data_IF_429409653978
#
_entry.id   IF_429409653978
#
_cell.length_a   1.000
_cell.length_b   1.000
_cell.length_c   1.000
_cell.angle_alpha   90.00
_cell.angle_beta   90.00
_cell.angle_gamma   90.00
#
_symmetry.space_group_name_H-M   'P 1'
#
loop_
_entity.id
_entity.type
_entity.pdbx_description
1 polymer ?
#
# COMPACT_ATOMS: atom_id res chain seq x y z
N UNK A 1 -11.97 10.69 -1.41
CA UNK A 1 -11.00 11.44 -0.81
C UNK A 1 -9.76 11.07 -1.13
N UNK A 2 -8.72 12.60 -1.63
CA UNK A 2 -8.34 12.20 -2.73
C UNK A 2 -7.04 12.96 -1.41
N UNK A 3 -5.60 11.89 -1.31
CA UNK A 3 -4.55 12.18 -0.91
C UNK A 3 -3.29 12.42 -1.47
N UNK A 4 -2.46 13.42 -1.46
CA UNK A 4 -1.70 13.44 -2.17
C UNK A 4 -0.08 12.98 -1.22
N UNK A 5 0.33 11.81 -1.87
CA UNK A 5 1.86 11.27 -1.04
C UNK A 5 2.85 12.39 -1.45
N UNK A 6 3.20 12.97 -0.68
CA UNK A 6 4.63 13.38 -0.70
C UNK A 6 5.86 12.86 -0.25
N UNK A 7 6.63 12.06 -1.14
CA UNK A 7 7.97 11.32 -0.96
C UNK A 7 9.10 11.22 0.24
N UNK A 8 9.26 10.38 0.85
CA UNK A 8 9.64 10.62 2.10
C UNK A 8 9.48 11.90 3.09
N UNK A 9 8.39 12.14 2.89
CA UNK A 9 8.26 13.29 3.88
C UNK A 9 6.38 13.03 4.58
N UNK A 10 5.51 12.58 4.18
CA UNK A 10 4.37 12.15 3.91
C UNK A 10 3.55 12.27 3.41
N UNK A 11 1.60 12.96 4.08
CA UNK A 11 0.75 13.01 3.14
C UNK A 11 0.37 14.57 2.92
N UNK A 12 -0.32 14.73 1.78
CA UNK A 12 -1.14 16.30 2.37
C UNK A 12 -3.00 16.04 1.71
N UNK A 13 -3.31 16.18 1.65
CA UNK A 13 -4.98 16.89 1.33
C UNK A 13 -5.56 17.96 1.60
N UNK A 14 -6.41 18.61 0.63
CA UNK A 14 -6.81 19.83 0.67
C UNK A 14 -5.57 21.18 1.57
N UNK A 15 -6.22 21.46 2.77
CA UNK A 15 -5.15 22.63 3.24
C UNK A 15 -4.54 21.96 4.74
N UNK A 16 -4.33 20.49 4.69
CA UNK A 16 -3.82 19.85 5.59
C UNK A 16 -2.88 18.72 5.18
N UNK A 17 -1.54 19.03 5.98
CA UNK A 17 -0.92 17.59 6.09
C UNK A 17 -0.01 17.16 6.99
N UNK A 18 -0.13 15.84 7.28
CA UNK A 18 0.99 15.19 8.27
C UNK A 18 2.25 14.42 7.40
N UNK A 19 3.52 14.63 8.32
CA UNK A 19 5.07 14.31 8.02
C UNK A 19 5.07 13.93 8.79
N UNK A 20 6.47 12.94 8.17
CA UNK A 20 6.77 12.33 9.51
C UNK A 20 7.66 12.71 10.76
N UNK A 21 7.87 12.10 11.63
CA UNK A 21 8.72 12.50 12.66
C UNK A 21 7.22 13.74 13.52
N UNK A 22 6.33 13.92 13.38
CA UNK A 22 4.81 14.54 13.90
C UNK A 22 4.78 13.43 15.05
N UNK A 23 4.40 14.32 15.86
CA UNK A 23 3.79 13.44 17.47
C UNK A 23 2.80 12.97 17.17
N UNK A 24 2.23 11.74 17.97
CA UNK A 24 1.08 11.12 17.82
C UNK A 24 -0.60 12.60 18.24
N UNK A 25 -0.09 13.17 18.89
CA UNK A 25 -1.31 13.74 19.50
C UNK A 25 -0.95 14.91 18.52
N UNK A 26 0.11 15.36 17.64
CA UNK A 26 -0.39 16.62 16.44
C UNK A 26 -1.00 15.90 15.39
N UNK A 27 -0.65 14.58 14.95
CA UNK A 27 -1.86 13.92 13.92
C UNK A 27 -2.93 13.57 14.74
N UNK A 28 -3.15 13.33 15.64
CA UNK A 28 -4.69 13.16 16.38
C UNK A 28 -5.16 14.68 16.03
N UNK A 29 -4.91 15.51 16.26
CA UNK A 29 -5.43 17.15 16.12
C UNK A 29 -6.00 17.49 14.77
N UNK A 30 -5.18 16.87 13.80
CA UNK A 30 -5.50 16.66 12.78
C UNK A 30 -6.99 15.91 12.10
N UNK A 31 -6.15 15.14 12.16
CA UNK A 31 -7.26 13.52 11.70
C UNK A 31 -8.67 13.28 12.60
N UNK A 32 -8.29 13.67 13.87
CA UNK A 32 -9.30 13.42 14.99
C UNK A 32 -8.65 12.22 15.65
N UNK A 33 -9.89 11.01 16.36
CA UNK A 33 -9.91 10.22 17.10
C UNK A 33 -9.75 8.95 15.95
N UNK A 34 -8.63 8.06 15.54
CA UNK A 34 -8.29 7.00 15.04
C UNK A 34 -9.60 6.39 15.51
N UNK A 35 -10.47 5.24 14.79
CA UNK A 35 -11.30 4.41 14.47
C UNK A 35 -11.20 3.03 15.30
N UNK A 36 -9.82 2.79 15.04
CA UNK A 36 -8.93 1.41 16.09
C UNK A 36 -7.53 1.69 16.16
N UNK A 37 -6.99 1.19 16.95
CA UNK A 37 -6.07 0.84 17.45
C UNK A 37 -5.13 -0.14 18.10
N UNK A 38 -3.79 -0.58 17.33
CA UNK A 38 -3.69 -2.04 17.32
C UNK A 38 -2.08 -1.16 17.68
N UNK A 39 -1.40 -1.57 19.03
CA UNK A 39 -0.51 -1.42 19.27
C UNK A 39 0.04 0.27 19.08
N UNK A 40 1.33 0.52 17.87
CA UNK A 40 1.36 1.94 17.78
C UNK A 40 0.77 2.00 16.23
N UNK A 41 -0.24 1.51 16.12
CA UNK A 41 -0.93 1.19 14.61
C UNK A 41 -2.37 2.20 14.82
N UNK A 42 -2.25 3.12 14.08
CA UNK A 42 -3.56 4.01 14.27
C UNK A 42 -4.57 3.99 12.65
N UNK A 43 -5.89 3.57 12.87
CA UNK A 43 -6.75 3.71 12.06
C UNK A 43 -7.57 4.55 11.64
N UNK A 44 -7.72 4.92 10.31
CA UNK A 44 -8.54 6.02 9.97
C UNK A 44 -9.47 5.74 8.79
N UNK A 45 -10.25 6.69 8.57
CA UNK A 45 -11.46 6.57 7.31
C UNK A 45 -11.48 5.13 6.75
N UNK A 46 -12.44 4.44 7.92
CA UNK A 46 -12.64 3.22 7.98
C UNK A 46 -11.88 2.67 7.55
N UNK A 47 -10.41 2.17 8.36
CA UNK A 47 -9.39 1.24 7.98
C UNK A 47 -9.14 1.37 6.56
N UNK A 48 -9.01 2.90 5.83
CA UNK A 48 -8.23 2.54 4.49
C UNK A 48 -6.97 3.62 4.46
N UNK A 49 -6.39 4.43 6.02
CA UNK A 49 -5.30 4.83 5.69
C UNK A 49 -4.99 4.14 7.85
N UNK A 50 -3.93 3.64 7.63
CA UNK A 50 -2.90 3.58 8.49
C UNK A 50 -1.69 4.41 8.84
N UNK A 51 -1.55 5.01 9.91
CA UNK A 51 -0.42 5.53 10.60
C UNK A 51 0.54 4.43 11.75
N UNK A 52 1.89 4.35 11.38
CA UNK A 52 2.26 3.44 12.99
C UNK A 52 3.30 4.61 12.66
N UNK A 53 3.90 4.43 14.46
CA UNK A 53 4.16 5.03 15.43
C UNK A 53 5.61 4.54 15.66
N UNK A 54 6.91 5.16 15.82
CA UNK A 54 7.76 5.01 16.94
C UNK A 54 7.56 4.46 18.22
N UNK A 55 8.20 4.14 19.29
CA UNK A 55 8.22 4.06 20.56
C UNK A 55 8.63 5.81 21.48
N UNK A 56 8.94 6.53 20.49
CA UNK A 56 8.91 8.00 21.15
C UNK A 56 7.85 8.34 20.71
N UNK A 57 6.65 7.63 19.99
CA UNK A 57 5.51 8.68 19.92
C UNK A 57 5.86 9.57 18.42
N UNK A 58 6.23 9.46 17.52
CA UNK A 58 6.99 9.89 15.72
C UNK A 58 6.48 9.49 14.73
N UNK A 59 5.57 9.75 14.33
CA UNK A 59 5.03 8.86 12.39
C UNK A 59 6.01 8.56 12.19
N UNK A 60 5.98 7.32 11.67
CA UNK A 60 7.56 6.21 10.76
C UNK A 60 6.77 6.15 9.57
N UNK A 61 5.51 5.17 9.55
CA UNK A 61 5.29 4.76 8.45
C UNK A 61 3.43 5.53 8.38
N UNK A 62 2.88 5.64 6.81
CA UNK A 62 1.54 5.74 6.61
C UNK A 62 1.52 4.70 5.27
N UNK A 63 0.01 3.75 5.87
CA UNK A 63 -0.14 2.71 4.79
C UNK A 63 -1.74 2.83 4.08
N UNK A 64 -1.96 3.53 2.92
CA UNK A 64 -2.75 3.13 2.44
C UNK A 64 -3.52 2.22 1.99
N UNK A 65 -4.98 1.58 2.33
CA UNK A 65 -4.94 0.06 2.51
C UNK A 65 -6.67 -0.63 2.04
N UNK A 66 -6.84 0.32 1.30
CA UNK A 66 -8.52 0.58 0.79
C UNK A 66 -8.37 0.04 -0.59
N UNK A 67 -7.40 -0.10 -1.60
CA UNK A 67 -7.00 -0.22 -2.82
C UNK A 67 -8.37 -0.02 -3.75
N UNK A 68 -7.93 -0.07 -4.71
CA UNK A 68 -9.52 0.53 -6.11
C UNK A 68 -10.41 0.66 -5.42
N UNK A 69 -11.01 0.35 -4.35
CA UNK A 69 -12.46 0.10 -4.22
C UNK A 69 -12.95 1.15 -2.53
N UNK A 70 -11.19 1.71 -2.34
CA UNK A 70 -11.18 2.31 -0.83
C UNK A 70 -11.84 3.56 -0.93
N UNK A 71 -11.97 4.39 0.04
CA UNK A 71 -12.75 5.40 0.26
C UNK A 71 -11.68 6.52 0.04
N UNK A 72 -10.51 6.30 0.41
CA UNK A 72 -9.17 6.93 0.06
C UNK A 72 -8.35 6.07 -0.65
N UNK A 73 -8.01 7.76 -1.58
CA UNK A 73 -7.34 7.23 -2.94
C UNK A 73 -5.91 8.43 -2.86
N UNK A 74 -5.12 7.69 -2.67
CA UNK A 74 -3.81 7.99 -2.76
C UNK A 74 -3.05 8.06 -3.68
N UNK A 75 -2.73 9.54 -4.26
CA UNK A 75 -2.19 10.51 -5.80
C UNK A 75 -0.58 10.23 -5.65
N UNK A 76 0.11 10.07 -6.87
CA UNK A 76 1.47 9.98 -6.49
C UNK A 76 2.35 10.70 -7.70
N UNK A 77 2.88 11.05 -8.00
CA UNK A 77 3.33 11.56 -9.14
C UNK A 77 2.76 12.88 -10.18
N UNK A 78 1.44 13.20 -9.91
CA UNK A 78 0.34 12.78 -10.41
C UNK A 78 -0.74 12.30 -11.25
N UNK A 79 -0.31 10.97 -10.35
CA UNK A 79 -1.38 9.87 -10.86
C UNK A 79 -1.88 9.15 -9.66
N UNK A 80 -3.44 8.71 -9.92
CA UNK A 80 -4.47 7.96 -8.63
C UNK A 80 -3.96 6.48 -8.35
N UNK A 81 -2.89 6.08 -7.42
CA UNK A 81 -2.42 5.06 -8.03
C UNK A 81 -2.65 4.00 -7.25
N UNK A 82 -3.77 3.36 -7.26
CA UNK A 82 -4.59 2.62 -7.10
C UNK A 82 -5.93 2.35 -8.66
N UNK A 83 -5.73 3.76 -9.26
CA UNK A 83 -6.72 3.48 -10.49
C UNK A 83 -6.08 3.11 -11.71
N UNK A 84 -4.74 3.40 -11.60
CA UNK A 84 -4.07 2.95 -12.67
C UNK A 84 -3.13 1.49 -12.57
N UNK A 85 -3.44 0.94 -14.09
CA UNK A 85 -2.90 -0.39 -13.85
C UNK A 85 -1.46 -0.45 -13.48
N UNK A 86 -1.40 -1.56 -12.46
CA UNK A 86 -0.35 -1.73 -11.29
C UNK A 86 1.37 -1.83 -11.94
N UNK A 87 0.97 -2.22 -12.86
CA UNK A 87 2.75 -2.04 -14.00
C UNK A 87 3.13 -0.78 -14.55
N UNK A 88 2.17 -0.02 -15.06
CA UNK A 88 2.32 1.23 -15.39
C UNK A 88 2.32 2.14 -13.71
N UNK A 89 1.88 2.12 -12.80
CA UNK A 89 2.56 2.17 -11.62
C UNK A 89 4.17 1.90 -11.28
N UNK A 90 4.62 0.72 -11.58
CA UNK A 90 5.90 0.22 -10.89
C UNK A 90 6.57 1.23 -12.02
N UNK A 91 6.40 1.56 -13.12
CA UNK A 91 7.42 1.98 -14.02
C UNK A 91 7.61 3.01 -13.56
N UNK A 92 6.34 4.25 -13.40
CA UNK A 92 6.70 5.87 -12.69
C UNK A 92 7.35 5.83 -11.93
N UNK A 93 7.00 4.62 -10.23
CA UNK A 93 8.18 4.81 -9.23
C UNK A 93 9.46 4.44 -9.74
N UNK A 94 9.36 2.82 -10.60
CA UNK A 94 10.99 2.52 -10.99
C UNK A 94 11.42 4.17 -11.93
N UNK A 95 11.30 4.86 -12.64
CA UNK A 95 11.72 5.82 -13.49
C UNK A 95 12.44 7.47 -12.32
N UNK A 96 11.31 7.00 -11.21
CA UNK A 96 11.61 8.21 -9.84
C UNK A 96 12.71 7.34 -8.64
N UNK A 97 12.29 6.24 -8.75
CA UNK A 97 13.81 5.49 -7.65
C UNK A 97 15.43 5.52 -8.46
N UNK A 98 16.14 6.37 -7.40
CA UNK A 98 17.48 6.59 -8.13
C UNK A 98 18.50 5.20 -7.34
N UNK A 99 17.76 3.88 -7.09
CA UNK A 99 18.31 3.41 -6.52
C UNK A 99 18.02 1.49 -6.50
N UNK A 100 18.44 0.46 -6.08
CA UNK A 100 17.73 -0.63 -6.14
C UNK A 100 16.67 -0.56 -5.75
N UNK A 101 15.70 -1.64 -6.23
CA UNK A 101 14.32 -1.67 -6.43
C UNK A 101 14.29 -3.42 -5.68
N UNK A 102 13.83 -3.32 -4.31
CA UNK A 102 13.50 -4.48 -3.54
C UNK A 102 12.54 -5.06 -3.83
N UNK A 103 12.46 -6.23 -4.46
CA UNK A 103 11.22 -7.00 -4.30
C UNK A 103 11.43 -7.98 -3.24
N UNK A 104 10.38 -7.70 -2.25
CA UNK A 104 10.01 -8.29 -1.10
C UNK A 104 9.59 -9.66 -0.84
N UNK A 105 8.23 -10.13 -1.78
CA UNK A 105 7.52 -11.25 -2.03
C UNK A 105 7.54 -11.52 -3.34
N UNK A 106 8.19 -11.83 -4.10
CA UNK A 106 8.08 -12.21 -5.41
C UNK A 106 7.67 -12.33 -6.50
N UNK A 107 7.09 -10.69 -6.50
CA UNK A 107 6.38 -9.46 -7.77
C UNK A 107 4.97 -8.90 -6.82
N UNK A 108 4.67 -9.98 -5.45
CA UNK A 108 3.80 -9.58 -4.49
C UNK A 108 3.88 -7.99 -4.05
N UNK A 109 5.32 -7.79 -3.87
CA UNK A 109 5.29 -6.66 -2.62
C UNK A 109 6.92 -6.00 -3.29
N UNK A 110 6.53 -4.46 -3.48
CA UNK A 110 8.46 -3.64 -4.08
C UNK A 110 8.30 -2.38 -3.45
N UNK A 111 9.71 -2.65 -2.71
CA UNK A 111 10.37 -1.38 -2.49
C UNK A 111 11.15 -0.24 -2.71
N UNK A 112 10.73 0.88 -2.67
CA UNK A 112 11.40 1.79 -3.75
C UNK A 112 12.09 2.94 -2.85
N UNK A 113 12.89 2.25 -1.99
CA UNK A 113 14.03 3.16 -0.94
C UNK A 113 13.79 4.85 -1.06
N UNK A 114 14.61 4.85 -2.37
CA UNK A 114 15.02 6.58 -2.26
C UNK A 114 14.12 6.94 -2.72
N UNK A 115 12.76 6.72 -2.74
CA UNK A 115 11.05 7.79 -2.66
C UNK A 115 10.78 7.29 -1.63
N UNK A 116 10.92 6.29 -0.77
CA UNK A 116 10.51 6.12 0.65
C UNK A 116 8.94 5.83 0.02
N UNK A 117 8.48 4.45 -1.05
CA UNK A 117 7.28 3.99 -1.20
C UNK A 117 7.34 2.26 -1.53
N UNK A 118 6.71 1.87 -0.83
CA UNK A 118 6.30 0.09 -0.88
C UNK A 118 5.07 0.38 -1.74
N UNK A 119 4.96 -1.03 -2.64
CA UNK A 119 3.60 -1.38 -3.09
C UNK A 119 3.19 -3.17 -2.79
N UNK A 120 2.25 -3.15 -2.31
CA UNK A 120 1.99 -4.87 -2.28
C UNK A 120 0.43 -4.77 -3.21
N UNK A 121 0.13 -6.27 -3.81
CA UNK A 121 -0.81 -6.51 -4.49
C UNK A 121 -0.81 -7.43 -4.29
N UNK A 122 -2.46 -8.38 -3.96
CA UNK A 122 -2.98 -9.75 -3.49
C UNK A 122 -2.80 -10.83 -4.46
N UNK A 123 -2.51 -10.58 -5.76
CA UNK A 123 -2.19 -11.38 -6.89
C UNK A 123 -1.71 -11.05 -8.03
N UNK A 124 -0.71 -11.90 -8.90
CA UNK A 124 0.40 -11.46 -9.54
C UNK A 124 -0.29 -12.09 -11.05
N UNK A 125 0.10 -11.23 -11.82
CA UNK A 125 -0.52 -11.62 -13.18
C UNK A 125 -0.08 -12.76 -14.22
N UNK A 126 1.49 -13.64 -13.67
CA UNK A 126 2.08 -14.66 -13.82
C UNK A 126 0.64 -15.58 -13.30
N UNK A 127 0.11 -15.83 -12.17
CA UNK A 127 -0.81 -16.81 -11.31
C UNK A 127 -1.83 -17.23 -12.11
N UNK A 128 -2.47 -15.60 -12.47
CA UNK A 128 -3.74 -15.96 -13.08
C UNK A 128 -4.01 -17.23 -13.89
N UNK A 129 -3.22 -17.44 -15.16
CA UNK A 129 -3.45 -19.03 -16.13
C UNK A 129 -3.78 -19.94 -15.46
N UNK A 130 -3.10 -20.06 -14.31
CA UNK A 130 -3.16 -21.66 -13.33
C UNK A 130 -3.98 -21.51 -12.75
N UNK A 131 -4.88 -20.25 -12.02
CA UNK A 131 -5.77 -19.81 -10.86
C UNK A 131 -7.12 -20.36 -12.43
N UNK A 132 -7.13 -19.72 -13.54
CA UNK A 132 -8.44 -20.17 -14.40
C UNK A 132 -8.19 -21.16 -14.68
N UNK A 133 -7.19 -22.12 -14.93
CA UNK A 133 -7.52 -23.49 -15.09
C UNK A 133 -7.69 -24.60 -13.85
N UNK A 134 -7.54 -24.05 -12.90
CA UNK A 134 -8.46 -24.79 -11.19
C UNK A 134 -9.19 -24.34 -11.34
N UNK A 135 -10.19 -23.60 -11.58
CA UNK A 135 -11.59 -23.01 -11.69
C UNK A 135 -12.45 -24.37 -12.99
N UNK A 136 -11.47 -24.19 -14.27
CA UNK A 136 -12.02 -25.09 -15.22
C UNK A 136 -12.17 -26.29 -15.27
N UNK A 137 -10.91 -26.91 -14.11
CA UNK A 137 -10.98 -28.39 -13.59
C UNK A 137 -11.85 -28.52 -12.88
N UNK A 138 -12.67 -27.63 -12.26
CA UNK A 138 -13.31 -27.20 -10.94
C UNK A 138 -15.06 -28.25 -11.41
N UNK A 139 -15.27 -27.82 -13.03
CA UNK A 139 -16.44 -27.64 -13.44
C UNK A 139 -16.74 -26.40 -13.71
N UNK A 140 -16.11 -25.18 -13.65
CA UNK A 140 -17.36 -23.75 -12.86
C UNK A 140 -16.87 -23.44 -14.80
N UNK A 141 -17.94 -22.43 -14.70
CA UNK A 141 -18.02 -21.43 -16.00
C UNK A 141 -16.84 -20.64 -16.08
N UNK A 142 -16.01 -20.49 -16.87
CA UNK A 142 -14.45 -19.50 -16.93
C UNK A 142 -15.21 -18.25 -17.59
N UNK A 143 -16.50 -18.02 -18.35
CA UNK A 143 -17.09 -17.16 -18.97
C UNK A 143 -18.11 -16.09 -17.36
N UNK A 144 -17.64 -14.78 -17.99
CA UNK A 144 -17.96 -13.82 -16.80
C UNK A 144 -18.04 -14.62 -15.33
N UNK A 145 -17.35 -15.34 -14.98
CA UNK A 145 -16.82 -16.33 -13.23
C UNK A 145 -16.19 -14.82 -12.41
N UNK A 146 -16.90 -14.66 -11.26
CA UNK A 146 -16.88 -13.35 -10.41
C UNK A 146 -15.65 -13.95 -9.46
N UNK A 147 -15.62 -14.92 -10.05
CA UNK A 147 -13.92 -15.19 -9.34
C UNK A 147 -12.89 -14.76 -9.39
N UNK A 148 -12.78 -15.26 -10.98
CA UNK A 148 -11.86 -14.66 -12.04
C UNK A 148 -11.79 -13.48 -12.47
N UNK A 149 -12.55 -12.46 -12.08
CA UNK A 149 -13.04 -11.50 -12.37
C UNK A 149 -11.94 -10.67 -11.16
N UNK A 150 -12.47 -11.11 -9.75
CA UNK A 150 -11.75 -10.35 -8.52
C UNK A 150 -10.65 -10.38 -9.06
N UNK A 151 -10.14 -11.70 -8.80
CA UNK A 151 -8.31 -12.38 -9.19
C UNK A 151 -7.85 -11.75 -10.04
N UNK A 152 -8.44 -11.36 -11.46
CA UNK A 152 -7.36 -10.03 -12.46
C UNK A 152 -7.49 -8.95 -11.75
N UNK A 153 -8.65 -8.36 -11.04
CA UNK A 153 -8.44 -7.10 -10.47
C UNK A 153 -7.35 -6.74 -9.74
N UNK A 154 -7.42 -7.94 -8.45
CA UNK A 154 -6.21 -7.73 -7.54
C UNK A 154 -4.70 -7.92 -8.52
N UNK A 155 -4.85 -8.52 -9.38
CA UNK A 155 -3.49 -8.74 -10.43
C UNK A 155 -2.98 -7.04 -11.12
N UNK A 156 -4.43 -6.38 -11.41
CA UNK A 156 -4.21 -5.23 -12.13
C UNK A 156 -3.96 -4.14 -11.08
N UNK A 157 -3.95 -4.57 -10.04
CA UNK A 157 -4.22 -2.75 -9.07
C UNK A 157 -3.52 -3.56 -7.95
N UNK A 158 -2.35 -2.28 -7.21
CA UNK A 158 -2.40 -2.37 -5.97
C UNK A 158 -3.06 -2.85 -4.88
N UNK A 159 -2.72 -2.99 -4.01
CA UNK A 159 -3.89 -3.11 -2.78
C UNK A 159 -3.73 -2.23 -2.04
N UNK A 160 -1.89 -1.97 -1.61
CA UNK A 160 -1.28 -1.24 -0.30
C UNK A 160 -0.65 -0.97 -0.59
N UNK A 161 -0.28 0.93 -0.68
CA UNK A 161 0.83 1.46 -0.76
C UNK A 161 1.26 2.03 0.76
N UNK A 162 2.81 1.87 0.87
CA UNK A 162 3.22 2.51 2.35
C UNK A 162 4.15 3.83 1.84
N UNK A 163 3.96 4.49 2.84
CA UNK A 163 5.06 5.80 2.68
C UNK A 163 5.75 6.01 4.02
N UNK A 164 7.48 6.18 3.42
CA UNK A 164 8.29 6.22 4.37
C UNK A 164 9.05 7.20 4.53
N UNK A 165 9.75 7.48 6.03
CA UNK A 165 11.03 8.66 5.69
C UNK A 165 11.84 7.53 4.75
N UNK A 166 13.35 8.54 4.88
CA UNK A 166 14.59 8.30 4.28
C UNK A 166 15.35 7.31 4.90
N UNK A 167 15.33 7.15 6.27
CA UNK A 167 15.83 6.18 7.51
C UNK A 167 14.95 5.05 7.47
N UNK A 168 13.91 4.71 6.72
CA UNK A 168 12.68 3.76 7.15
C UNK A 168 13.78 2.45 6.41
N UNK A 169 14.12 1.22 7.45
CA UNK A 169 14.77 -0.32 7.11
C UNK A 169 13.82 -0.69 6.91
N UNK A 170 14.07 -1.34 4.98
CA UNK A 170 12.71 -2.28 3.98
C UNK A 170 13.14 -3.45 4.42
N UNK A 171 14.22 -3.95 5.02
CA UNK A 171 15.27 -4.94 5.46
C UNK A 171 14.60 -6.06 6.67
N UNK A 172 13.90 -5.36 7.32
CA UNK A 172 12.99 -5.74 8.69
C UNK A 172 11.52 -6.10 9.04
N UNK A 173 11.18 -6.02 7.48
CA UNK A 173 9.67 -6.52 7.22
C UNK A 173 9.83 -7.55 6.66
N UNK A 174 10.40 -8.34 6.27
CA UNK A 174 11.07 -10.03 5.77
C UNK A 174 10.69 -10.58 6.98
N UNK A 175 10.86 -10.05 8.17
CA UNK A 175 10.74 -10.71 9.43
C UNK A 175 9.76 -10.97 10.51
N UNK A 176 8.94 -9.59 9.93
CA UNK A 176 7.27 -9.91 11.11
C UNK A 176 6.19 -10.72 10.12
N UNK A 177 6.23 -10.88 8.95
CA UNK A 177 5.36 -11.17 8.12
C UNK A 177 5.19 -13.50 8.16
N UNK A 178 6.54 -13.73 8.52
CA UNK A 178 7.06 -15.18 8.93
C UNK A 178 6.18 -15.45 9.99
N UNK A 179 6.20 -14.68 11.74
CA UNK A 179 6.14 -15.23 12.43
C UNK A 179 4.42 -15.37 12.98
N UNK A 180 4.04 -14.91 12.65
CA UNK A 180 1.91 -15.11 12.72
C UNK A 180 2.01 -16.29 12.52
N UNK A 181 2.13 -17.29 11.67
CA UNK A 181 1.82 -18.62 11.04
C UNK A 181 2.47 -20.17 11.52
N UNK A 182 2.76 -19.88 12.96
CA UNK A 182 3.18 -20.77 13.83
C UNK A 182 2.64 -20.89 14.95
#
# INVERSE_FOLDING_TARGET
>A
MDITILPLKGIQWDNQSVFFGEKKIDVEAKLGIPQEVYENSYYYFQSNLRFDFSRNDELECIEFLGGIMGNVQPIIFGVQAFQIDADDLYHILEERNSGEIIDVEGGYSYAFPSIGIGVYREQIPGNLPEFIREVQEAGENITDNPNIQEEQLKALHWATISVTPSEYHWGDVQSSAYTELQ
#
